data_IF_773140879408
#
_entry.id   IF_773140879408
#
_cell.length_a   1.000
_cell.length_b   1.000
_cell.length_c   1.000
_cell.angle_alpha   90.00
_cell.angle_beta   90.00
_cell.angle_gamma   90.00
#
_symmetry.space_group_name_H-M   'P 1'
#
loop_
_entity.id
_entity.type
_entity.pdbx_description
1 polymer ?
#
# COMPACT_ATOMS: atom_id res chain seq x y z
N UNK A 1 16.08 1.24 -2.13
CA UNK A 1 15.94 2.88 -2.69
C UNK A 1 16.06 2.60 -4.11
N UNK A 2 16.84 1.85 -4.86
CA UNK A 2 16.77 2.05 -6.69
C UNK A 2 15.24 1.82 -6.83
N UNK A 3 14.84 0.38 -6.22
CA UNK A 3 13.51 0.25 -6.63
C UNK A 3 12.05 1.62 -6.44
N UNK A 4 12.50 2.58 -5.71
CA UNK A 4 11.65 3.16 -5.20
C UNK A 4 11.44 4.76 -5.93
N UNK A 5 13.05 4.79 -6.86
CA UNK A 5 13.57 6.24 -7.47
C UNK A 5 13.64 5.40 -8.35
N UNK A 6 13.52 4.55 -9.04
CA UNK A 6 13.49 4.45 -10.89
C UNK A 6 14.75 4.27 -11.18
N UNK A 7 15.64 5.06 -10.25
CA UNK A 7 16.97 5.33 -11.08
C UNK A 7 17.66 5.02 -9.90
N UNK A 8 19.61 5.06 -10.28
CA UNK A 8 20.52 5.16 -9.14
C UNK A 8 20.44 6.07 -8.53
N UNK A 9 20.51 6.30 -6.83
CA UNK A 9 20.42 7.31 -6.02
C UNK A 9 21.24 8.76 -6.43
N UNK A 10 22.57 8.18 -7.58
CA UNK A 10 23.34 9.48 -7.56
C UNK A 10 23.20 10.08 -8.68
N UNK A 11 21.79 9.58 -9.23
CA UNK A 11 21.03 10.59 -10.26
C UNK A 11 19.86 11.53 -9.89
N UNK A 12 19.10 11.17 -8.92
CA UNK A 12 18.42 11.93 -7.97
C UNK A 12 19.24 13.10 -7.28
N UNK A 13 18.52 14.03 -7.49
CA UNK A 13 18.97 15.68 -6.70
C UNK A 13 18.86 15.00 -5.35
N UNK A 14 19.66 15.47 -4.57
CA UNK A 14 19.87 15.91 -3.06
C UNK A 14 18.38 16.22 -2.49
N UNK A 15 17.76 17.11 -2.63
CA UNK A 15 17.40 17.37 -1.95
C UNK A 15 15.30 16.85 -2.08
N UNK A 16 15.50 15.87 -3.24
CA UNK A 16 14.48 15.19 -3.19
C UNK A 16 14.99 14.03 -3.09
N UNK A 17 16.01 13.13 -2.51
CA UNK A 17 16.22 11.94 -1.69
C UNK A 17 16.13 12.59 -0.29
N UNK A 18 16.27 13.72 0.36
CA UNK A 18 16.08 14.18 1.64
C UNK A 18 14.32 14.51 1.82
N UNK A 19 13.84 14.59 1.01
CA UNK A 19 12.41 14.59 1.02
C UNK A 19 11.92 13.39 1.20
N UNK A 20 12.40 12.95 0.25
CA UNK A 20 11.54 10.70 0.49
C UNK A 20 12.10 10.04 1.97
N UNK A 21 13.42 10.89 2.34
CA UNK A 21 13.52 9.99 3.26
C UNK A 21 12.58 10.84 5.04
N UNK A 22 12.96 11.68 4.89
CA UNK A 22 11.32 12.54 5.76
C UNK A 22 10.50 12.07 5.46
N UNK A 23 9.98 11.72 4.64
CA UNK A 23 8.47 11.12 4.15
C UNK A 23 8.94 9.79 5.00
N UNK A 24 9.91 8.78 4.75
CA UNK A 24 9.90 7.31 4.98
C UNK A 24 9.74 7.48 6.94
N UNK A 25 10.89 8.47 7.41
CA UNK A 25 10.76 8.70 8.43
C UNK A 25 9.36 9.45 9.39
N UNK A 26 8.57 10.11 8.66
CA UNK A 26 7.29 10.19 9.27
C UNK A 26 6.32 8.87 9.17
N UNK A 27 6.26 8.43 8.26
CA UNK A 27 5.34 7.12 8.13
C UNK A 27 6.10 6.37 9.11
N UNK A 28 7.03 6.03 9.22
CA UNK A 28 7.57 5.23 10.43
C UNK A 28 7.46 5.47 11.69
N UNK A 29 7.72 6.84 12.14
CA UNK A 29 7.11 6.84 13.74
C UNK A 29 5.23 7.35 13.76
N UNK A 30 4.55 7.56 12.02
CA UNK A 30 3.05 7.44 12.66
C UNK A 30 2.65 5.60 13.18
N UNK A 31 3.19 5.05 12.30
CA UNK A 31 2.95 3.54 12.68
C UNK A 31 3.73 3.59 14.30
N UNK A 32 4.32 3.98 14.55
CA UNK A 32 4.63 3.67 16.56
C UNK A 32 3.98 4.28 17.14
N UNK A 33 3.32 5.60 16.50
CA UNK A 33 2.27 5.92 17.75
C UNK A 33 1.22 5.55 18.22
N UNK A 34 0.76 6.08 18.99
CA UNK A 34 -0.79 5.33 20.31
C UNK A 34 -1.64 6.59 20.48
N UNK A 35 -2.42 6.54 19.77
CA UNK A 35 -2.73 5.85 18.68
C UNK A 35 -2.06 6.00 17.25
N UNK A 36 -1.64 4.60 16.73
CA UNK A 36 -1.13 4.76 15.58
C UNK A 36 -1.75 6.29 14.01
N UNK A 37 -1.09 6.70 13.60
CA UNK A 37 -1.27 8.07 12.66
C UNK A 37 -0.86 7.46 11.05
N UNK A 38 -1.50 6.77 9.93
CA UNK A 38 -0.95 6.54 9.20
C UNK A 38 -2.20 7.43 8.12
N UNK A 39 -1.68 8.01 7.18
CA UNK A 39 -2.41 8.89 6.12
C UNK A 39 -1.55 8.60 4.64
N UNK A 40 -2.20 7.46 3.92
CA UNK A 40 -1.44 7.14 2.44
C UNK A 40 -1.99 8.76 1.61
N UNK A 41 -0.79 8.38 1.04
CA UNK A 41 -1.06 10.10 0.28
C UNK A 41 -1.78 8.84 -1.60
N UNK A 42 -2.68 9.14 -1.82
CA UNK A 42 -3.68 8.94 -2.57
C UNK A 42 -3.97 10.35 -3.58
N UNK A 43 -4.27 9.35 -5.08
CA UNK A 43 -4.72 10.60 -5.78
C UNK A 43 -6.36 11.14 -5.37
N UNK A 44 -6.75 12.26 -5.42
CA UNK A 44 -8.29 12.66 -5.63
C UNK A 44 -8.57 13.21 -6.97
N UNK A 45 -9.75 12.85 -7.64
CA UNK A 45 -10.30 14.10 -8.92
C UNK A 45 -10.50 15.53 -8.02
N UNK A 46 -10.78 15.93 -9.04
CA UNK A 46 -11.51 17.67 -8.41
C UNK A 46 -12.86 17.25 -7.61
N UNK A 47 -13.56 15.73 -8.11
CA UNK A 47 -14.81 15.87 -7.59
C UNK A 47 -14.97 15.33 -5.90
N UNK A 48 -13.19 15.17 -5.70
CA UNK A 48 -13.25 14.05 -4.09
C UNK A 48 -13.03 12.75 -4.36
N UNK A 49 -13.17 12.09 -5.51
CA UNK A 49 -12.68 10.43 -5.53
C UNK A 49 -11.70 10.21 -5.68
N UNK A 50 -11.49 9.38 -4.41
CA UNK A 50 -9.91 8.65 -3.89
C UNK A 50 -9.34 8.24 -5.41
N UNK A 51 -8.58 8.20 -5.94
CA UNK A 51 -7.54 7.26 -7.08
C UNK A 51 -6.01 6.74 -5.74
N UNK A 52 -6.36 4.96 -5.50
CA UNK A 52 -5.47 4.51 -5.07
C UNK A 52 -4.68 3.28 -5.77
N UNK A 53 -5.16 2.84 -6.92
CA UNK A 53 -4.26 2.28 -7.53
C UNK A 53 -3.06 2.12 -8.07
N UNK A 54 -2.49 3.50 -8.07
CA UNK A 54 -1.09 3.96 -8.44
C UNK A 54 -0.18 3.22 -6.75
N UNK A 55 -0.89 3.79 -5.77
CA UNK A 55 -0.30 3.88 -4.33
C UNK A 55 -0.17 1.73 -4.14
N UNK A 56 -1.28 1.23 -4.39
CA UNK A 56 -1.23 0.05 -3.97
C UNK A 56 -0.57 -0.94 -5.19
N UNK A 57 -0.20 -0.18 -6.50
CA UNK A 57 0.82 -1.31 -7.30
C UNK A 57 2.57 -0.86 -6.32
N UNK A 58 2.54 0.54 -6.02
CA UNK A 58 3.45 0.57 -5.84
C UNK A 58 3.96 -0.38 -4.40
N UNK A 59 3.04 -0.42 -3.54
CA UNK A 59 2.67 -1.33 -2.44
C UNK A 59 3.15 -2.92 -3.03
N UNK A 60 2.65 -3.14 -3.97
CA UNK A 60 2.54 -4.53 -4.64
C UNK A 60 4.15 -4.79 -4.89
N UNK A 61 4.50 -3.65 -5.27
CA UNK A 61 5.85 -3.92 -5.68
C UNK A 61 7.02 -4.10 -4.64
N UNK A 62 6.93 -3.04 -3.81
CA UNK A 62 7.70 -3.61 -2.51
C UNK A 62 7.49 -5.43 -1.91
N UNK A 63 6.03 -5.83 -1.57
CA UNK A 63 5.62 -6.96 -1.76
C UNK A 63 6.55 -7.84 -2.70
N UNK A 64 6.56 -7.52 -3.93
CA UNK A 64 7.43 -8.13 -4.78
C UNK A 64 8.78 -8.85 -4.77
N UNK A 65 9.27 -7.66 -4.09
CA UNK A 65 11.27 -7.59 -3.65
C UNK A 65 10.92 -9.18 -2.84
N UNK A 66 10.18 -9.08 -1.72
CA UNK A 66 10.47 -10.12 -0.56
C UNK A 66 9.32 -11.21 -0.92
N UNK A 67 9.12 -11.99 -2.06
CA UNK A 67 7.92 -12.27 -1.89
C UNK A 67 7.94 -13.57 -0.83
N UNK A 68 9.11 -14.45 -0.32
CA UNK A 68 8.88 -15.61 0.05
C UNK A 68 8.72 -15.48 1.84
N UNK A 69 9.03 -13.85 2.33
CA UNK A 69 8.63 -13.32 3.32
C UNK A 69 7.46 -13.06 3.82
N UNK A 70 6.87 -12.29 2.49
CA UNK A 70 5.15 -12.28 2.73
C UNK A 70 4.46 -13.58 2.60
N UNK A 71 5.19 -14.59 2.49
CA UNK A 71 4.08 -15.78 2.44
C UNK A 71 3.89 -15.94 4.12
N UNK A 72 4.48 -15.83 4.86
CA UNK A 72 4.07 -15.72 6.63
C UNK A 72 2.79 -15.25 6.71
N UNK A 73 2.50 -13.76 5.96
CA UNK A 73 1.50 -13.17 6.44
C UNK A 73 0.03 -14.06 5.55
N UNK A 74 0.72 -13.93 4.39
CA UNK A 74 -0.83 -14.65 3.60
C UNK A 74 -0.94 -15.84 3.70
N UNK A 75 -0.28 -16.98 4.11
CA UNK A 75 -0.79 -17.96 4.23
C UNK A 75 -0.65 -18.54 6.00
N UNK A 76 -1.12 -17.30 6.88
CA UNK A 76 -1.09 -17.42 8.52
C UNK A 76 -2.34 -17.74 8.62
N UNK A 77 -3.18 -18.12 7.96
CA UNK A 77 -4.70 -18.50 8.14
C UNK A 77 -5.49 -17.24 9.03
N UNK A 78 -5.06 -16.66 8.99
CA UNK A 78 -5.88 -15.36 10.15
C UNK A 78 -5.06 -13.98 10.40
N UNK A 79 -4.43 -13.62 9.58
CA UNK A 79 -3.90 -12.42 9.06
C UNK A 79 -4.27 -12.06 7.76
N UNK A 80 -4.20 -13.13 6.72
CA UNK A 80 -4.13 -12.90 5.22
C UNK A 80 -5.08 -12.20 4.69
N UNK A 81 -6.31 -11.84 5.09
CA UNK A 81 -6.76 -11.09 4.41
C UNK A 81 -6.70 -9.41 4.61
N UNK A 82 -5.38 -9.36 5.65
CA UNK A 82 -5.11 -7.67 5.91
C UNK A 82 -4.85 -7.59 4.54
N UNK A 83 -4.41 -8.07 3.28
CA UNK A 83 -3.84 -7.72 2.30
C UNK A 83 -5.30 -6.98 1.06
N UNK A 84 -6.45 -7.84 1.38
CA UNK A 84 -7.19 -7.44 0.88
C UNK A 84 -7.60 -6.51 -0.01
N UNK A 85 -7.90 -5.21 0.89
CA UNK A 85 -8.07 -3.68 0.50
C UNK A 85 -6.66 -3.34 -0.63
N UNK A 86 -5.53 -3.56 -0.59
CA UNK A 86 -4.74 -3.32 -1.49
C UNK A 86 -5.05 -4.19 -2.72
N UNK A 87 -5.19 -5.30 -2.75
CA UNK A 87 -5.61 -6.38 -4.00
C UNK A 87 -6.80 -5.75 -4.48
N UNK A 88 -8.00 -5.69 -3.75
CA UNK A 88 -8.73 -4.85 -4.97
C UNK A 88 -8.98 -4.07 -5.89
N UNK A 89 -7.44 -3.17 -5.41
CA UNK A 89 -6.82 -2.31 -6.47
C UNK A 89 -6.16 -2.94 -7.71
N UNK A 90 -5.97 -3.92 -7.75
CA UNK A 90 -5.44 -4.56 -8.85
C UNK A 90 -6.70 -5.50 -10.01
N UNK A 91 -5.84 -4.31 -10.99
CA UNK A 91 -6.68 -4.62 -12.58
C UNK A 91 -6.19 -5.27 -13.31
N UNK A 92 -6.79 -5.71 -14.24
CA UNK A 92 -6.14 -6.40 -15.41
C UNK A 92 -6.21 -5.62 -16.46
N UNK A 93 -5.33 -5.56 -17.68
CA UNK A 93 -5.22 -4.88 -18.55
C UNK A 93 -6.30 -4.76 -19.71
N UNK A 94 -7.56 -5.36 -19.64
CA UNK A 94 -8.92 -4.98 -19.70
C UNK A 94 -9.53 -4.74 -18.55
N UNK A 95 -9.57 -3.93 -17.78
CA UNK A 95 -9.99 -3.26 -16.84
C UNK A 95 -10.88 -4.19 -15.67
N UNK A 96 -10.62 -5.33 -15.43
CA UNK A 96 -11.26 -6.28 -14.66
C UNK A 96 -10.51 -6.21 -13.45
N UNK A 97 -10.97 -6.88 -12.38
CA UNK A 97 -10.81 -7.33 -11.05
C UNK A 97 -9.63 -8.52 -11.26
N UNK A 98 -9.10 -8.64 -10.26
CA UNK A 98 -8.29 -9.83 -10.40
C UNK A 98 -8.75 -10.75 -9.34
N UNK A 99 -9.52 -10.20 -8.63
CA UNK A 99 -10.45 -11.12 -7.43
C UNK A 99 -10.93 -10.78 -7.88
N UNK A 100 -12.28 -11.08 -9.34
CA UNK A 100 -13.35 -11.22 -9.90
C UNK A 100 -14.48 -10.41 -9.64
N UNK A 101 -14.42 -9.34 -8.98
CA UNK A 101 -15.11 -8.35 -8.26
C UNK A 101 -16.23 -8.10 -9.70
N UNK A 102 -17.22 -8.61 -9.36
CA UNK A 102 -18.40 -7.76 -10.44
C UNK A 102 -18.36 -6.30 -11.10
N UNK A 103 -18.43 -5.88 -12.66
CA UNK A 103 -18.12 -4.49 -12.82
C UNK A 103 -19.42 -3.74 -12.35
N UNK A 104 -20.45 -3.99 -12.32
CA UNK A 104 -21.45 -3.46 -11.35
C UNK A 104 -21.35 -2.76 -9.83
N UNK A 105 -20.40 -3.65 -9.05
CA UNK A 105 -19.97 -3.37 -8.26
C UNK A 105 -18.65 -2.79 -8.06
N UNK A 106 -17.47 -2.66 -8.81
CA UNK A 106 -16.36 -2.25 -8.90
C UNK A 106 -15.93 -1.47 -7.74
N UNK A 107 -16.98 -0.23 -8.75
CA UNK A 107 -16.57 1.24 -8.47
C UNK A 107 -16.61 1.39 -6.74
N UNK A 108 -17.93 0.44 -5.77
CA UNK A 108 -18.30 1.31 -4.46
C UNK A 108 -17.14 0.08 -3.86
N UNK A 109 -16.88 -0.82 -4.43
CA UNK A 109 -15.64 -1.91 -3.63
C UNK A 109 -14.96 -1.43 -3.37
N UNK A 110 -14.13 -0.69 -4.72
CA UNK A 110 -12.76 0.12 -4.95
C UNK A 110 -12.57 1.42 -3.60
N UNK A 111 -13.91 2.08 -3.78
CA UNK A 111 -14.08 2.80 -2.58
C UNK A 111 -13.67 2.54 -1.10
N UNK A 112 -14.38 1.16 -0.89
CA UNK A 112 -14.75 0.82 -0.02
C UNK A 112 -13.13 0.32 0.80
N UNK A 113 -12.83 -0.40 -0.24
CA UNK A 113 -11.11 -1.04 -0.02
C UNK A 113 -10.20 0.62 0.24
N UNK A 114 -10.24 1.59 -1.06
CA UNK A 114 -9.66 2.56 -0.27
C UNK A 114 -9.45 3.04 1.10
N UNK A 115 -10.45 3.06 1.39
CA UNK A 115 -10.82 3.38 2.98
C UNK A 115 -10.63 2.93 3.88
N UNK A 116 -10.33 1.88 3.25
CA UNK A 116 -9.70 0.28 4.69
C UNK A 116 -8.19 0.64 4.73
N UNK A 117 -7.44 0.91 4.00
CA UNK A 117 -5.96 0.99 3.46
C UNK A 117 -5.34 1.22 4.96
N UNK A 118 -5.65 2.48 5.52
CA UNK A 118 -4.78 3.03 6.53
C UNK A 118 -4.88 1.88 8.02
N UNK A 119 -6.03 1.15 8.04
CA UNK A 119 -6.00 0.34 8.78
C UNK A 119 -5.49 -0.75 8.63
N UNK A 120 -5.49 -1.42 7.08
CA UNK A 120 -4.44 -2.55 6.49
C UNK A 120 -3.22 -2.26 6.79
N UNK A 121 -2.29 -1.27 6.52
CA UNK A 121 -1.25 -0.64 6.58
C UNK A 121 -0.80 -0.84 8.25
N UNK A 122 -1.62 -0.37 9.12
CA UNK A 122 -1.28 -0.79 10.94
C UNK A 122 -1.73 -2.11 10.96
N UNK A 123 -2.18 -2.99 10.37
CA UNK A 123 -2.23 -4.05 11.01
C UNK A 123 -1.35 -5.15 10.25
N UNK A 124 -1.06 -4.52 9.22
CA UNK A 124 0.35 -5.66 8.14
C UNK A 124 1.52 -5.35 9.25
N UNK A 125 2.05 -3.71 9.77
CA UNK A 125 2.84 -3.43 10.44
C UNK A 125 3.02 -3.97 11.72
N UNK A 126 1.50 -4.25 12.97
CA UNK A 126 1.67 -4.64 13.54
C UNK A 126 1.89 -6.86 13.71
N UNK A 127 1.30 -6.74 12.80
CA UNK A 127 1.63 -8.86 12.09
C UNK A 127 3.38 -8.44 12.63
N UNK A 128 3.93 -7.90 11.77
CA UNK A 128 5.06 -7.88 11.69
C UNK A 128 5.95 -8.00 13.15
N UNK A 129 5.85 -6.19 13.45
CA UNK A 129 5.81 -6.22 14.93
C UNK A 129 6.10 -7.58 15.97
N UNK A 130 4.79 -8.31 16.46
CA UNK A 130 4.49 -9.20 17.21
C UNK A 130 5.19 -10.23 17.09
N UNK A 131 6.10 -10.72 15.84
CA UNK A 131 7.25 -11.70 15.25
C UNK A 131 8.38 -11.56 15.67
N UNK A 132 8.84 -10.10 16.50
CA UNK A 132 9.90 -10.09 16.90
C UNK A 132 10.07 -10.12 18.67
#
# INVERSE_FOLDING_TARGET
MPAALGASPEHVPKDVLDAILALHHQICAGLEEEPPDVEPMFWETKDGHIIAMDWCEGFMLAVSMRPRAWLRLTESGSHGQLITPILCHLIDDDGNSVLGIPQDKLAKTLDEAANAIPATVIGIFRFWRAQT
#
